data_IF_274147377421
#
_entry.id   IF_274147377421
#
_cell.length_a   1.000
_cell.length_b   1.000
_cell.length_c   1.000
_cell.angle_alpha   90.00
_cell.angle_beta   90.00
_cell.angle_gamma   90.00
#
_symmetry.space_group_name_H-M   'P 1'
#
loop_
_entity.id
_entity.type
_entity.pdbx_description
1 polymer ?
#
# COMPACT_ATOMS: atom_id res chain seq x y z
N UNK A 1 9.58 3.35 14.02
CA UNK A 1 9.32 4.38 12.63
C UNK A 1 8.25 3.31 11.72
N UNK A 2 7.27 3.92 11.06
CA UNK A 2 6.52 3.17 9.97
C UNK A 2 6.68 3.51 8.98
N UNK A 3 7.04 2.70 7.82
CA UNK A 3 7.12 2.71 6.43
C UNK A 3 5.51 2.34 5.55
N UNK A 4 5.08 3.48 4.80
CA UNK A 4 3.95 2.71 4.43
C UNK A 4 3.59 3.51 2.78
N UNK A 5 3.34 2.49 2.08
CA UNK A 5 2.97 2.61 0.72
C UNK A 5 1.26 3.01 0.13
N UNK A 6 0.80 3.63 -0.22
CA UNK A 6 -0.92 3.55 -0.77
C UNK A 6 -1.00 4.23 -1.92
N UNK A 7 -2.29 3.76 -3.05
CA UNK A 7 -2.24 4.13 -3.83
C UNK A 7 -3.56 5.22 -3.28
N UNK A 8 -4.22 4.83 -3.25
CA UNK A 8 -6.14 5.04 -3.16
C UNK A 8 -6.17 5.49 -1.47
N UNK A 9 -5.19 5.66 -0.64
CA UNK A 9 -5.22 6.66 0.63
C UNK A 9 -5.67 5.35 1.76
N UNK A 10 -6.42 3.80 1.17
CA UNK A 10 -6.60 2.96 2.57
C UNK A 10 -5.28 2.93 3.03
N UNK A 11 -4.47 2.59 2.71
CA UNK A 11 -2.62 2.03 3.77
C UNK A 11 -2.33 3.05 4.75
N UNK A 12 -2.45 4.46 3.65
CA UNK A 12 -1.79 5.51 3.93
C UNK A 12 -2.78 6.04 5.52
N UNK A 13 -4.05 5.78 5.58
CA UNK A 13 -4.73 5.55 6.68
C UNK A 13 -4.59 4.75 7.73
N UNK A 14 -4.34 3.62 7.08
CA UNK A 14 -4.19 2.66 8.57
C UNK A 14 -2.73 2.99 9.07
N UNK A 15 -1.30 3.20 8.43
CA UNK A 15 -0.29 3.45 8.64
C UNK A 15 -0.69 5.04 9.53
N UNK A 16 -1.52 5.67 9.05
CA UNK A 16 -1.36 7.34 10.43
C UNK A 16 -2.17 6.64 11.23
N UNK A 17 -3.16 5.77 11.32
CA UNK A 17 -3.74 4.92 12.86
C UNK A 17 -3.06 5.13 13.74
N UNK A 18 -2.15 3.52 13.20
CA UNK A 18 -1.10 3.12 13.62
C UNK A 18 -0.08 4.10 14.76
N UNK A 19 0.37 5.23 13.65
CA UNK A 19 1.32 5.60 14.00
C UNK A 19 0.96 6.52 15.35
N UNK A 20 -0.08 7.09 14.92
CA UNK A 20 -0.67 7.92 16.33
C UNK A 20 -1.25 7.12 17.46
N UNK A 21 -1.49 5.86 17.50
CA UNK A 21 -1.68 4.86 18.68
C UNK A 21 0.25 4.41 19.22
N UNK A 22 1.28 4.48 18.51
CA UNK A 22 2.42 3.85 18.65
C UNK A 22 3.61 4.88 19.05
N UNK A 23 2.89 6.85 18.46
CA UNK A 23 4.11 7.22 18.74
C UNK A 23 5.44 7.09 17.69
N UNK A 24 4.89 6.20 16.61
CA UNK A 24 5.68 6.60 15.89
C UNK A 24 6.02 7.51 14.45
N UNK A 25 7.16 7.96 14.07
CA UNK A 25 7.37 8.53 12.77
C UNK A 25 6.75 7.56 11.56
N UNK A 26 6.13 8.62 10.85
CA UNK A 26 5.23 7.91 9.54
C UNK A 26 6.34 8.48 8.31
N UNK A 27 6.54 8.05 7.60
CA UNK A 27 7.64 7.77 5.91
C UNK A 27 6.94 6.94 4.55
N UNK A 28 6.25 7.91 3.71
CA UNK A 28 6.00 7.39 2.64
C UNK A 28 6.96 6.73 1.67
N UNK A 29 7.00 5.66 1.53
CA UNK A 29 7.80 4.94 0.57
C UNK A 29 7.97 5.83 -1.18
N UNK A 30 6.59 5.75 -1.36
CA UNK A 30 6.90 6.75 -2.43
C UNK A 30 7.41 8.24 -2.97
N UNK A 31 7.16 8.69 -1.47
CA UNK A 31 8.08 10.37 -1.42
C UNK A 31 9.80 9.80 -1.30
N UNK A 32 10.34 8.90 -0.37
CA UNK A 32 11.74 8.66 0.35
C UNK A 32 12.43 7.72 -0.28
N UNK A 33 11.89 6.64 -1.60
CA UNK A 33 12.57 5.96 -2.15
C UNK A 33 12.90 6.42 -2.98
N UNK A 34 13.07 8.06 -3.61
CA UNK A 34 14.34 8.90 -4.37
C UNK A 34 14.99 9.30 -3.60
N UNK A 35 15.09 9.15 -2.45
CA UNK A 35 16.17 9.41 -1.70
C UNK A 35 17.39 8.31 -1.08
N UNK A 36 18.11 8.64 -0.57
CA UNK A 36 19.49 7.24 0.07
C UNK A 36 18.68 6.47 0.85
N UNK A 37 17.40 6.63 1.18
CA UNK A 37 16.65 5.60 2.07
C UNK A 37 17.37 5.19 3.80
N UNK A 38 18.13 6.00 3.77
CA UNK A 38 19.21 5.58 5.42
C UNK A 38 18.78 6.34 6.27
N UNK A 39 18.14 5.36 7.06
CA UNK A 39 17.80 5.84 8.57
C UNK A 39 18.30 5.14 9.51
N UNK A 40 18.58 5.96 10.58
CA UNK A 40 19.31 5.47 12.54
C UNK A 40 18.22 5.31 12.73
N UNK A 41 18.50 4.28 13.51
CA UNK A 41 17.49 3.41 14.71
C UNK A 41 17.83 3.95 16.00
N UNK A 42 16.95 4.07 17.16
CA UNK A 42 17.13 4.48 18.08
C UNK A 42 16.99 2.81 18.75
N UNK A 43 17.65 2.75 20.02
CA UNK A 43 17.87 1.72 21.02
C UNK A 43 15.84 1.34 21.35
N UNK A 44 15.60 -0.08 20.95
CA UNK A 44 14.60 -0.46 21.30
C UNK A 44 12.98 0.03 20.28
N UNK A 45 13.66 0.88 19.20
CA UNK A 45 12.92 1.55 18.49
C UNK A 45 12.44 0.29 17.26
N UNK A 46 11.19 0.07 17.31
CA UNK A 46 10.47 -0.71 16.20
C UNK A 46 10.43 -0.65 14.65
N UNK A 47 10.09 -0.95 13.78
CA UNK A 47 9.95 -0.81 12.22
C UNK A 47 8.47 -1.54 12.01
N UNK A 48 7.94 -0.65 11.27
CA UNK A 48 6.56 -1.16 10.38
C UNK A 48 6.61 -1.04 8.84
N UNK A 49 5.63 -1.50 8.45
CA UNK A 49 5.39 -1.97 7.10
C UNK A 49 3.77 -2.02 6.42
N UNK A 50 3.64 -0.87 6.17
CA UNK A 50 1.70 -0.94 5.93
C UNK A 50 1.85 -0.47 4.41
N UNK A 51 1.33 -1.88 3.60
CA UNK A 51 1.15 -1.55 2.64
C UNK A 51 -0.06 -2.24 1.97
N UNK A 52 -0.61 -1.68 0.67
CA UNK A 52 -1.90 -2.33 -0.11
C UNK A 52 -1.22 -3.94 -0.83
N UNK A 53 -1.97 -5.24 -0.92
CA UNK A 53 -1.60 -5.94 -1.60
C UNK A 53 -2.09 -6.21 -2.95
N UNK A 54 -0.75 -5.81 -3.71
CA UNK A 54 -1.48 -5.85 -5.83
C UNK A 54 -1.42 -7.36 -6.21
N UNK A 55 -2.51 -7.98 -6.34
CA UNK A 55 -2.75 -8.97 -7.41
C UNK A 55 -1.86 -10.11 -6.34
N UNK A 56 -2.39 -9.86 -5.07
CA UNK A 56 -2.09 -11.01 -4.12
C UNK A 56 -0.49 -10.88 -4.02
N UNK A 57 0.51 -10.35 -4.23
CA UNK A 57 1.96 -9.83 -3.80
C UNK A 57 2.05 -8.79 -3.08
N UNK A 58 3.31 -8.81 -3.04
CA UNK A 58 4.15 -7.16 -2.31
C UNK A 58 4.55 -6.26 -3.54
N UNK A 59 3.85 -4.74 -3.57
CA UNK A 59 3.58 -4.21 -4.09
C UNK A 59 5.03 -3.99 -4.82
N UNK A 60 5.61 -3.98 -6.30
CA UNK A 60 6.83 -3.56 -6.77
C UNK A 60 7.56 -2.41 -6.26
N UNK A 61 6.98 -1.59 -5.37
CA UNK A 61 7.52 -0.49 -5.45
C UNK A 61 7.64 -0.54 -3.90
N UNK A 62 7.03 -1.35 -2.77
CA UNK A 62 7.84 -1.88 -1.53
C UNK A 62 8.54 -3.05 -1.83
N UNK A 63 9.10 -3.58 -2.61
CA UNK A 63 10.09 -3.83 -3.09
C UNK A 63 11.44 -4.19 -3.42
N UNK A 64 11.38 -2.59 -4.19
CA UNK A 64 12.26 -2.24 -4.45
C UNK A 64 12.78 -1.46 -3.47
N UNK A 65 11.96 -0.57 -2.45
CA UNK A 65 12.05 0.15 -1.23
C UNK A 65 13.24 -0.66 -0.30
N UNK A 66 12.91 -1.99 0.03
CA UNK A 66 13.45 -3.03 0.93
C UNK A 66 15.02 -3.30 0.39
N UNK A 67 15.34 -3.13 -1.02
CA UNK A 67 16.69 -3.32 -1.34
C UNK A 67 17.49 -1.88 -1.10
N UNK A 68 16.50 -1.02 -0.82
CA UNK A 68 17.26 0.11 -1.02
C UNK A 68 17.47 0.53 0.38
N UNK A 69 16.87 0.40 1.11
CA UNK A 69 16.31 0.73 2.94
C UNK A 69 18.00 0.44 3.61
N UNK A 70 18.41 1.50 3.81
CA UNK A 70 19.67 1.06 4.79
C UNK A 70 19.30 1.39 6.57
N UNK A 71 19.45 0.81 7.55
CA UNK A 71 19.29 0.94 9.04
C UNK A 71 20.61 0.60 9.17
N UNK A 72 20.92 1.99 10.49
CA UNK A 72 22.07 1.62 11.23
C UNK A 72 21.51 1.69 12.56
N UNK A 73 22.53 1.49 13.79
CA UNK A 73 21.97 1.48 14.66
C UNK A 73 22.85 2.20 15.54
N UNK A 74 22.55 3.11 16.45
CA UNK A 74 23.28 3.57 17.54
C UNK A 74 24.45 2.91 18.10
N UNK A 75 23.61 1.55 18.57
CA UNK A 75 25.38 0.56 19.45
C UNK A 75 25.82 -0.12 18.22
N UNK A 76 26.78 -0.28 19.00
CA UNK A 76 28.04 -0.90 18.25
C UNK A 76 28.01 -2.27 17.38
N UNK A 77 26.77 -2.58 18.19
CA UNK A 77 26.73 -4.41 18.07
C UNK A 77 25.05 -4.58 17.33
N UNK A 78 25.15 -4.79 16.34
CA UNK A 78 23.77 -4.79 16.14
C UNK A 78 22.21 -5.40 16.56
N UNK A 79 21.65 -4.69 17.26
CA UNK A 79 20.42 -5.39 18.13
C UNK A 79 19.22 -5.68 17.10
N UNK A 80 18.52 -6.41 17.91
CA UNK A 80 17.38 -7.24 17.18
C UNK A 80 16.22 -6.28 17.01
N UNK A 81 15.72 -5.87 16.58
CA UNK A 81 14.46 -4.58 16.50
C UNK A 81 12.92 -4.98 15.99
N UNK A 82 11.96 -4.78 16.76
CA UNK A 82 10.95 -5.54 16.82
C UNK A 82 10.21 -4.95 14.88
N UNK A 83 10.02 -5.97 14.29
CA UNK A 83 9.17 -5.71 13.10
C UNK A 83 7.85 -6.02 12.87
N UNK A 84 7.03 -4.90 12.49
CA UNK A 84 5.40 -5.20 11.93
C UNK A 84 5.28 -4.96 10.95
N UNK A 85 4.48 -6.32 10.01
CA UNK A 85 4.13 -5.78 8.74
C UNK A 85 2.03 -5.60 8.74
N UNK A 86 1.70 -4.68 8.41
CA UNK A 86 0.40 -4.87 8.24
C UNK A 86 -0.33 -4.55 6.53
N UNK A 87 -0.79 -5.52 5.87
CA UNK A 87 -1.35 -5.75 4.80
C UNK A 87 -2.68 -4.93 4.64
N UNK A 88 -2.99 -4.31 3.45
CA UNK A 88 -4.34 -3.80 2.90
C UNK A 88 -4.85 -4.60 1.94
N UNK A 89 -6.40 -5.06 1.84
CA UNK A 89 -6.65 -5.86 0.93
C UNK A 89 -8.08 -5.82 0.92
N UNK A 90 -9.03 -5.96 -0.54
CA UNK A 90 -10.21 -5.63 -0.45
C UNK A 90 -10.97 -6.86 -0.60
N UNK A 91 -10.29 -8.27 -0.29
CA UNK A 91 -10.79 -9.29 0.57
C UNK A 91 -9.42 -10.08 0.81
N UNK A 92 -8.67 -10.66 0.17
CA UNK A 92 -7.63 -11.81 0.30
C UNK A 92 -6.35 -11.18 0.18
N UNK A 93 -5.13 -11.59 1.16
CA UNK A 93 -3.83 -11.25 1.10
C UNK A 93 -3.04 -12.48 0.21
N UNK A 94 -3.65 -14.11 0.18
CA UNK A 94 -2.95 -15.10 -0.33
C UNK A 94 -1.87 -14.72 0.40
N UNK A 95 -0.45 -15.69 -0.03
CA UNK A 95 0.88 -15.57 0.24
C UNK A 95 1.53 -14.27 0.57
N UNK A 96 0.58 -13.28 0.29
CA UNK A 96 1.69 -11.72 0.11
C UNK A 96 2.39 -11.47 1.37
N UNK A 97 2.01 -12.22 2.47
CA UNK A 97 2.78 -11.75 4.09
C UNK A 97 4.05 -12.70 3.66
N UNK A 98 4.26 -13.71 3.38
CA UNK A 98 5.10 -15.07 3.25
C UNK A 98 5.65 -14.32 2.73
N UNK A 99 5.93 -13.99 1.10
CA UNK A 99 6.54 -13.39 -0.03
C UNK A 99 7.44 -12.04 0.89
N UNK A 100 6.46 -11.44 1.64
CA UNK A 100 7.64 -10.10 2.55
C UNK A 100 8.23 -10.16 2.98
N UNK A 101 7.71 -11.75 3.88
CA UNK A 101 9.01 -11.71 5.12
C UNK A 101 10.09 -12.82 4.33
N UNK A 102 10.40 -13.27 2.98
CA UNK A 102 10.93 -13.78 2.16
C UNK A 102 11.92 -12.63 1.77
N UNK A 103 11.20 -11.67 1.37
CA UNK A 103 11.65 -10.51 0.76
C UNK A 103 12.66 -9.55 1.35
N UNK A 104 11.97 -9.82 2.85
CA UNK A 104 12.73 -8.66 4.17
C UNK A 104 14.00 -9.71 4.43
N UNK A 105 13.56 -10.68 4.36
CA UNK A 105 15.18 -11.85 4.93
C UNK A 105 16.67 -11.93 3.77
N UNK A 106 16.16 -11.14 2.42
CA UNK A 106 16.88 -11.24 1.42
C UNK A 106 17.91 -10.11 1.49
N UNK A 107 17.63 -9.14 2.32
CA UNK A 107 17.88 -8.06 2.45
C UNK A 107 18.85 -8.11 3.63
N UNK A 108 19.99 -6.99 3.33
CA UNK A 108 20.73 -7.01 4.73
C UNK A 108 20.00 -6.35 5.79
N UNK A 109 18.99 -5.66 5.67
CA UNK A 109 17.76 -5.17 7.16
C UNK A 109 17.38 -6.23 7.79
N UNK A 110 16.91 -7.40 7.33
CA UNK A 110 16.07 -8.78 7.13
C UNK A 110 17.25 -9.31 9.03
N UNK A 111 18.24 -8.99 8.79
CA UNK A 111 18.97 -9.37 9.87
C UNK A 111 19.09 -8.36 11.14
N UNK A 112 18.73 -7.48 11.12
CA UNK A 112 18.65 -6.65 12.84
C UNK A 112 16.71 -6.50 12.55
N UNK A 113 15.97 -6.72 11.80
CA UNK A 113 14.57 -6.88 11.85
C UNK A 113 13.64 -8.56 11.82
N UNK A 114 13.38 -8.32 12.93
CA UNK A 114 12.62 -9.55 13.47
C UNK A 114 10.86 -9.54 13.57
N UNK A 115 10.74 -10.01 11.85
CA UNK A 115 9.15 -10.13 11.75
C UNK A 115 8.13 -10.84 12.53
N UNK A 116 7.73 -9.95 13.93
CA UNK A 116 7.67 -11.06 15.06
C UNK A 116 6.00 -10.47 14.76
N UNK A 117 5.35 -9.41 14.47
CA UNK A 117 3.71 -8.90 14.19
C UNK A 117 3.11 -9.08 12.90
N UNK A 118 2.53 -10.00 12.60
CA UNK A 118 2.10 -9.50 11.53
C UNK A 118 0.37 -9.51 11.05
N UNK A 119 -0.12 -8.51 10.49
CA UNK A 119 -1.47 -8.50 10.19
C UNK A 119 -2.15 -7.94 8.74
N UNK A 120 -3.52 -8.35 8.39
CA UNK A 120 -4.41 -8.12 7.52
C UNK A 120 -5.49 -7.51 7.87
N UNK A 121 -5.74 -6.20 7.33
CA UNK A 121 -7.07 -5.58 7.31
C UNK A 121 -7.98 -5.44 6.01
N UNK A 122 -9.01 -6.04 5.54
CA UNK A 122 -9.65 -5.54 4.93
C UNK A 122 -10.20 -4.19 4.87
N UNK A 123 -10.37 -3.55 3.57
CA UNK A 123 -10.48 -2.13 3.44
C UNK A 123 -11.41 -1.72 2.01
N UNK A 124 -12.24 -0.72 1.64
CA UNK A 124 -12.86 -1.07 0.52
C UNK A 124 -11.99 -1.08 -1.28
N UNK A 125 -12.79 -2.10 -1.87
CA UNK A 125 -12.41 -2.28 -3.00
C UNK A 125 -11.78 -0.56 -3.76
N UNK A 126 -10.57 -0.99 -4.62
CA UNK A 126 -10.53 -0.09 -5.60
C UNK A 126 -9.38 -0.53 -6.80
N UNK A 127 -9.32 -1.68 -6.92
CA UNK A 127 -9.23 -2.21 -8.01
C UNK A 127 -10.65 -2.26 -9.42
N UNK A 128 -10.14 -1.70 -10.30
CA UNK A 128 -11.49 -1.65 -10.80
C UNK A 128 -10.92 -1.88 -13.04
N UNK A 129 -9.45 -2.32 -12.97
CA UNK A 129 -8.86 -2.58 -13.97
C UNK A 129 -9.47 -4.19 -14.41
N UNK A 130 -9.88 -4.98 -13.93
CA UNK A 130 -10.82 -5.95 -14.55
C UNK A 130 -12.54 -6.28 -15.24
N UNK A 131 -12.57 -6.71 -15.84
CA UNK A 131 -14.47 -7.02 -15.94
C UNK A 131 -14.99 -7.53 -14.21
N UNK A 132 -16.31 -6.90 -14.38
CA UNK A 132 -16.81 -7.53 -13.02
C UNK A 132 -16.27 -6.96 -11.49
N UNK A 133 -14.69 -5.91 -11.66
CA UNK A 133 -14.15 -5.41 -10.49
C UNK A 133 -14.67 -4.09 -10.44
N UNK A 134 -15.35 -3.71 -9.34
CA UNK A 134 -15.32 -2.17 -9.09
C UNK A 134 -15.83 -1.97 -7.88
N UNK A 135 -15.73 -0.55 -7.69
CA UNK A 135 -15.49 -0.14 -5.77
C UNK A 135 -16.62 -0.84 -5.65
N UNK A 136 -16.89 -0.69 -4.27
CA UNK A 136 -17.74 -0.91 -3.19
C UNK A 136 -18.57 -0.14 -3.07
N UNK A 137 -19.74 -0.64 -2.54
CA UNK A 137 -21.43 0.28 -2.14
C UNK A 137 -20.90 0.93 -1.21
N UNK A 138 -21.95 2.18 -0.97
CA UNK A 138 -21.10 3.06 0.55
C UNK A 138 -21.34 2.74 1.46
N UNK A 139 -22.52 1.41 1.63
CA UNK A 139 -22.88 0.80 3.00
C UNK A 139 -21.56 0.01 2.91
N UNK A 140 -21.13 -0.89 2.37
CA UNK A 140 -20.39 -1.93 2.32
C UNK A 140 -18.84 -1.40 2.42
N UNK A 141 -18.23 0.09 2.11
CA UNK A 141 -16.95 1.06 2.03
C UNK A 141 -17.44 1.56 3.49
N UNK A 142 -18.82 1.68 4.03
CA UNK A 142 -19.00 2.32 5.80
C UNK A 142 -18.86 1.06 6.29
N UNK A 143 -18.98 -0.25 6.29
CA UNK A 143 -19.38 -1.69 7.00
C UNK A 143 -17.13 -1.94 7.44
N UNK A 144 -17.03 -2.38 5.85
CA UNK A 144 -15.39 -2.46 6.45
C UNK A 144 -14.56 -1.58 6.72
N UNK A 145 -14.69 0.06 6.40
CA UNK A 145 -14.10 1.31 7.41
C UNK A 145 -14.35 0.94 8.90
N UNK A 146 -15.59 0.68 9.20
CA UNK A 146 -16.15 0.51 10.89
C UNK A 146 -15.20 -0.50 11.15
N UNK A 147 -14.69 -1.59 10.82
CA UNK A 147 -14.57 -2.76 10.78
C UNK A 147 -13.19 -2.88 10.64
N UNK A 148 -12.74 -2.45 9.88
CA UNK A 148 -11.08 -1.63 9.55
C UNK A 148 -10.53 -0.73 11.05
N UNK A 149 -10.59 -0.20 11.43
CA UNK A 149 -11.16 0.67 12.43
C UNK A 149 -11.01 0.02 13.66
N UNK A 150 -11.89 -0.53 14.19
CA UNK A 150 -11.70 -1.69 15.85
C UNK A 150 -10.16 -2.71 14.79
N UNK A 151 -10.13 -3.29 14.27
CA UNK A 151 -8.92 -3.98 14.31
C UNK A 151 -7.64 -2.77 14.35
N UNK A 152 -7.63 -2.03 13.82
CA UNK A 152 -6.26 -1.30 13.77
C UNK A 152 -6.42 -0.94 15.36
N UNK A 153 -7.66 -0.79 16.23
CA UNK A 153 -6.96 -0.17 17.83
C UNK A 153 -6.44 -1.30 18.16
N UNK A 154 -6.85 -2.67 18.33
CA UNK A 154 -6.50 -4.20 18.77
C UNK A 154 -5.03 -4.45 18.26
N UNK A 155 -5.03 -3.92 16.66
CA UNK A 155 -3.47 -4.52 16.43
C UNK A 155 -2.40 -3.35 16.81
N UNK A 156 -2.52 -2.10 17.02
CA UNK A 156 -1.83 -1.17 17.62
C UNK A 156 -1.59 -1.59 18.89
N UNK A 157 -2.87 -1.83 19.77
CA UNK A 157 -2.33 -2.21 21.44
C UNK A 157 -1.11 -3.76 21.27
N UNK A 158 -1.57 -4.15 20.32
CA UNK A 158 -0.22 -5.46 20.01
C UNK A 158 0.67 -4.77 19.68
N UNK A 159 1.31 -4.12 18.97
CA UNK A 159 2.30 -3.43 18.56
C UNK A 159 3.16 -3.18 19.65
N UNK A 160 2.29 -2.18 20.85
CA UNK A 160 3.17 -1.47 22.04
C UNK A 160 3.17 -3.07 23.18
N UNK A 161 2.05 -4.03 22.80
CA UNK A 161 2.48 -4.60 23.97
C UNK A 161 4.00 -5.93 23.49
N UNK A 162 3.83 -6.01 22.35
CA UNK A 162 5.13 -6.18 21.93
C UNK A 162 6.81 -5.81 22.53
N UNK A 163 6.42 -4.57 21.86
CA UNK A 163 7.59 -3.73 22.47
C UNK A 163 7.76 -3.52 23.85
N UNK A 164 7.23 -3.77 24.77
CA UNK A 164 7.25 -3.74 26.09
C UNK A 164 8.00 -5.15 26.37
N UNK A 165 7.16 -6.18 26.07
CA UNK A 165 7.27 -7.69 26.34
C UNK A 165 9.06 -7.84 26.46
N UNK A 166 9.58 -7.40 25.06
CA UNK A 166 10.68 -7.85 24.53
C UNK A 166 10.48 -9.31 23.86
N UNK A 167 9.35 -9.89 23.67
CA UNK A 167 9.09 -10.83 22.67
C UNK A 167 8.95 -10.46 21.46
N UNK A 168 10.17 -11.47 20.62
CA UNK A 168 10.62 -11.37 19.51
C UNK A 168 9.40 -12.63 18.74
N UNK A 169 8.80 -13.73 19.46
CA UNK A 169 8.09 -14.96 18.74
C UNK A 169 7.15 -13.97 18.04
N UNK A 170 6.79 -14.89 16.66
CA UNK A 170 5.80 -14.18 15.53
C UNK A 170 4.05 -14.54 16.20
N UNK A 171 3.95 -13.25 15.86
CA UNK A 171 2.11 -13.63 16.17
C UNK A 171 1.43 -13.00 14.76
N UNK A 172 -0.17 -13.20 14.91
CA UNK A 172 -0.77 -12.95 14.01
C UNK A 172 -1.15 -13.41 12.91
N UNK A 173 -0.27 -14.52 12.17
CA UNK A 173 0.09 -15.17 11.08
C UNK A 173 -1.40 -16.09 11.03
N UNK A 174 -1.87 -16.64 12.33
CA UNK A 174 -3.03 -17.46 11.78
C UNK A 174 -4.42 -16.60 11.74
N UNK A 175 -4.47 -15.07 12.27
CA UNK A 175 -5.68 -14.00 11.84
C UNK A 175 -5.35 -13.38 10.46
N UNK A 176 -4.13 -13.62 9.55
CA UNK A 176 -4.48 -13.49 8.15
C UNK A 176 -5.32 -13.73 7.61
N UNK A 177 -6.09 -12.86 6.66
CA UNK A 177 -7.77 -13.04 5.76
C UNK A 177 -6.69 -13.84 4.30
N UNK A 178 -5.85 -15.04 4.50
CA UNK A 178 -5.44 -15.66 3.39
C UNK A 178 -6.08 -15.93 2.02
N UNK A 179 -7.68 -16.31 2.91
CA UNK A 179 -8.62 -17.01 1.28
C UNK A 179 -8.20 -18.25 1.31
N UNK A 180 -8.94 -19.00 0.18
CA UNK A 180 -8.92 -20.22 -0.37
C UNK A 180 -7.42 -20.32 -1.46
N UNK A 181 -7.11 -21.71 -1.51
CA UNK A 181 -6.08 -21.79 -2.70
C UNK A 181 -4.78 -20.66 -2.34
N UNK A 182 -4.36 -19.74 -1.25
CA UNK A 182 -3.24 -19.03 -1.28
C UNK A 182 -2.25 -19.17 -2.32
N UNK A 183 -1.89 -20.58 -2.35
CA UNK A 183 -0.48 -20.65 -3.47
C UNK A 183 -0.73 -20.18 -4.57
N UNK A 184 -2.74 -20.91 -5.13
CA UNK A 184 -2.70 -20.30 -6.88
C UNK A 184 -3.17 -19.11 -7.00
N UNK A 185 -3.42 -18.42 -5.99
CA UNK A 185 -3.65 -16.97 -6.16
C UNK A 185 -2.41 -16.32 -6.08
N UNK A 186 -1.37 -16.51 -5.20
CA UNK A 186 0.44 -15.56 -5.34
C UNK A 186 1.20 -16.01 -6.86
N UNK A 187 0.99 -17.36 -6.46
CA UNK A 187 2.28 -17.50 -7.63
C UNK A 187 1.26 -17.64 -9.42
N UNK A 188 0.90 -18.70 -9.63
CA UNK A 188 -0.02 -18.83 -11.30
C UNK A 188 -0.34 -17.71 -11.54
N UNK A 189 -1.35 -17.11 -10.26
CA UNK A 189 -2.68 -16.34 -11.09
C UNK A 189 -1.64 -14.52 -10.36
N UNK A 190 -0.89 -14.24 -9.39
CA UNK A 190 -0.69 -13.35 -9.35
C UNK A 190 0.63 -12.79 -10.01
N UNK A 191 1.57 -14.10 -10.46
CA UNK A 191 2.61 -13.90 -11.39
C UNK A 191 2.13 -13.50 -12.35
N UNK A 192 1.05 -13.80 -13.31
CA UNK A 192 0.65 -13.53 -14.76
C UNK A 192 -0.28 -11.95 -14.29
N UNK A 193 -0.75 -12.00 -13.71
CA UNK A 193 -0.63 -10.26 -12.92
C UNK A 193 -0.12 -9.70 -13.34
N UNK A 194 1.09 -9.94 -12.63
CA UNK A 194 2.37 -9.05 -12.07
C UNK A 194 2.73 -8.90 -13.62
N UNK A 195 3.10 -9.37 -14.80
CA UNK A 195 3.65 -9.76 -15.62
C UNK A 195 2.86 -9.14 -16.65
N UNK A 196 1.43 -9.05 -17.04
CA UNK A 196 0.40 -9.02 -17.91
C UNK A 196 -0.45 -7.71 -17.64
N UNK A 197 -0.67 -7.91 -16.46
CA UNK A 197 -1.83 -6.63 -16.20
C UNK A 197 -1.62 -5.34 -15.35
N UNK A 198 -0.35 -5.35 -14.87
CA UNK A 198 0.65 -4.35 -14.29
C UNK A 198 1.15 -3.27 -15.08
N UNK A 199 0.34 -2.52 -15.82
CA UNK A 199 0.75 -1.64 -17.02
C UNK A 199 0.38 -0.79 -16.89
N UNK A 200 0.93 0.29 -17.48
CA UNK A 200 -0.15 1.90 -18.42
C UNK A 200 -0.90 1.88 -19.12
N UNK A 201 -0.35 0.93 -20.18
CA UNK A 201 -0.90 0.88 -21.69
C UNK A 201 -2.46 1.08 -21.82
N UNK A 202 -3.20 0.73 -21.43
CA UNK A 202 -4.89 0.72 -21.39
C UNK A 202 -5.34 2.15 -20.99
N UNK A 203 -4.51 3.08 -19.93
CA UNK A 203 -4.52 4.29 -19.75
C UNK A 203 -4.72 4.99 -20.69
N UNK A 204 -5.66 6.30 -20.87
CA UNK A 204 -5.66 7.31 -21.52
C UNK A 204 -6.65 8.25 -20.78
N UNK A 205 -6.45 9.61 -20.99
CA UNK A 205 -7.30 10.46 -21.10
C UNK A 205 -8.43 11.02 -22.06
N UNK A 206 -9.58 11.17 -21.17
CA UNK A 206 -10.88 11.90 -22.49
C UNK A 206 -10.40 13.25 -22.56
N UNK A 207 -10.03 13.53 -23.41
CA UNK A 207 -9.91 15.30 -23.30
C UNK A 207 -11.01 16.22 -23.58
N UNK A 208 -12.40 15.87 -23.46
CA UNK A 208 -13.50 16.38 -23.53
C UNK A 208 -13.88 16.81 -21.81
N UNK A 209 -13.19 15.55 -21.17
CA UNK A 209 -13.80 15.75 -19.86
C UNK A 209 -12.51 15.90 -18.76
N UNK A 210 -11.33 16.24 -19.28
CA UNK A 210 -9.81 16.70 -18.70
C UNK A 210 -10.06 18.33 -18.70
N UNK A 211 -10.01 19.17 -17.36
CA UNK A 211 -9.57 20.05 -17.32
C UNK A 211 -8.42 20.55 -16.85
N UNK A 212 -7.50 19.56 -17.07
CA UNK A 212 -5.98 20.01 -17.08
C UNK A 212 -5.34 20.89 -15.60
N UNK A 213 -6.07 19.78 -14.70
CA UNK A 213 -5.73 20.12 -12.93
C UNK A 213 -4.58 19.43 -12.72
N UNK A 214 -3.74 18.71 -13.12
CA UNK A 214 -2.61 18.13 -12.79
C UNK A 214 -2.50 17.25 -11.51
N UNK A 215 -3.99 16.91 -11.16
CA UNK A 215 -4.17 15.93 -9.56
C UNK A 215 -3.37 14.35 -10.44
N UNK A 216 -4.01 13.86 -11.11
CA UNK A 216 -3.56 12.61 -12.13
C UNK A 216 -1.80 12.59 -11.93
N UNK A 217 -1.66 13.52 -12.42
CA UNK A 217 0.28 13.51 -12.33
C UNK A 217 0.50 13.78 -10.68
N UNK A 218 0.06 14.33 -9.96
CA UNK A 218 0.54 14.71 -8.70
C UNK A 218 0.54 13.39 -7.70
N UNK A 219 -0.79 12.76 -8.09
CA UNK A 219 -1.06 11.83 -7.11
C UNK A 219 -0.20 9.94 -7.49
N UNK A 220 0.46 10.38 -8.57
CA UNK A 220 1.11 9.50 -9.40
C UNK A 220 2.22 8.76 -8.02
N UNK A 221 2.42 8.05 -7.58
CA UNK A 221 3.34 6.94 -6.67
C UNK A 221 4.75 7.08 -7.11
N UNK A 222 4.75 6.87 -8.59
CA UNK A 222 5.97 6.47 -9.44
C UNK A 222 6.40 7.63 -10.68
N UNK A 223 5.90 8.49 -10.63
CA UNK A 223 5.64 9.52 -11.17
C UNK A 223 6.09 8.99 -12.91
N UNK A 224 5.34 8.09 -13.18
CA UNK A 224 5.02 7.34 -14.17
C UNK A 224 3.74 8.09 -15.36
N UNK A 225 3.40 9.52 -14.46
CA UNK A 225 2.43 10.57 -15.88
C UNK A 225 3.45 11.74 -15.71
N UNK A 226 3.45 12.39 -16.87
CA UNK A 226 3.91 13.50 -17.63
C UNK A 226 2.77 14.59 -17.50
N UNK A 227 2.32 15.79 -16.84
CA UNK A 227 1.51 17.00 -16.79
C UNK A 227 1.74 17.53 -16.02
N UNK A 228 0.83 18.29 -15.87
CA UNK A 228 0.54 18.92 -14.25
C UNK A 228 -0.64 19.92 -15.10
N UNK A 229 -0.48 21.21 -13.81
CA UNK A 229 -1.70 22.20 -14.21
C UNK A 229 -1.57 22.81 -15.48
N UNK A 230 -2.46 22.81 -16.50
CA UNK A 230 -2.66 23.31 -17.40
C UNK A 230 -2.33 22.21 -18.61
N UNK A 231 -1.67 21.50 -18.35
CA UNK A 231 -1.70 20.01 -19.18
C UNK A 231 -2.24 18.59 -19.20
N UNK A 232 -2.88 18.10 -20.41
CA UNK A 232 -3.26 16.89 -20.70
C UNK A 232 -2.28 15.97 -19.53
N UNK A 233 -2.62 14.75 -19.10
CA UNK A 233 -1.57 13.67 -18.89
C UNK A 233 -1.42 13.32 -19.41
N UNK A 234 0.18 12.36 -19.84
CA UNK A 234 0.78 11.72 -20.71
C UNK A 234 1.21 10.10 -19.93
N UNK A 235 0.91 8.94 -20.24
CA UNK A 235 1.40 8.05 -20.04
C UNK A 235 3.20 7.93 -20.08
N UNK A 236 3.97 7.60 -19.20
CA UNK A 236 4.97 7.70 -19.52
C UNK A 236 5.91 6.08 -20.53
N UNK A 237 5.05 5.27 -20.38
CA UNK A 237 5.21 3.73 -20.64
C UNK A 237 6.59 2.99 -20.33
N UNK A 238 7.41 3.70 -18.94
CA UNK A 238 8.55 2.91 -18.67
C UNK A 238 8.64 2.16 -17.62
N UNK A 239 7.35 1.12 -17.47
CA UNK A 239 7.26 -0.05 -16.81
C UNK A 239 7.47 0.31 -15.45
N UNK A 240 7.09 1.51 -14.97
CA UNK A 240 7.36 1.72 -13.98
C UNK A 240 5.68 1.90 -12.85
N UNK A 241 4.59 2.57 -13.93
CA UNK A 241 3.35 2.01 -13.60
C UNK A 241 3.15 0.54 -12.57
N UNK A 242 2.35 0.75 -11.84
CA UNK A 242 1.78 -0.01 -10.29
C UNK A 242 0.45 -0.63 -10.95
N UNK A 243 -0.43 -0.20 -11.52
CA UNK A 243 -1.66 -0.46 -11.82
C UNK A 243 -2.66 0.05 -10.60
N UNK A 244 -2.05 1.33 -9.81
CA UNK A 244 -2.93 1.29 -8.77
C UNK A 244 -4.17 2.17 -8.49
N UNK A 245 -4.45 2.81 -9.86
CA UNK A 245 -5.63 3.37 -10.19
C UNK A 245 -5.55 4.71 -9.44
N UNK A 246 -4.15 5.39 -8.71
CA UNK A 246 -4.55 6.73 -8.27
C UNK A 246 -5.16 8.12 -8.89
N UNK A 247 -4.10 7.83 -10.10
CA UNK A 247 -4.73 8.95 -11.13
C UNK A 247 -6.32 8.45 -11.86
N UNK A 248 -6.64 7.73 -11.85
CA UNK A 248 -8.48 7.33 -11.76
C UNK A 248 -9.05 7.39 -10.62
N UNK A 249 -8.84 7.31 -9.57
CA UNK A 249 -9.89 7.43 -8.38
C UNK A 249 -9.82 9.04 -8.11
N UNK A 250 -8.60 9.92 -8.09
CA UNK A 250 -8.53 11.01 -7.70
C UNK A 250 -8.97 12.09 -8.91
N UNK A 251 -9.55 11.88 -10.48
CA UNK A 251 -9.57 12.61 -10.69
C UNK A 251 -11.31 13.37 -10.73
N UNK A 252 -11.61 14.23 -10.31
CA UNK A 252 -12.61 15.45 -10.43
C UNK A 252 -13.72 15.12 -10.89
N UNK A 253 -13.09 14.74 -12.33
CA UNK A 253 -14.27 14.96 -13.69
C UNK A 253 -14.33 13.60 -14.37
N UNK A 254 -13.50 12.51 -13.73
CA UNK A 254 -13.68 11.29 -14.60
C UNK A 254 -12.87 11.07 -15.51
N UNK A 255 -12.07 11.47 -16.31
CA UNK A 255 -11.35 12.38 -17.41
C UNK A 255 -9.97 10.87 -17.68
N UNK A 256 -10.08 10.12 -16.40
CA UNK A 256 -8.90 9.15 -16.83
C UNK A 256 -9.61 7.67 -16.97
N UNK A 257 -9.43 6.82 -17.14
CA UNK A 257 -9.88 5.65 -18.16
C UNK A 257 -9.14 4.34 -18.25
N UNK A 258 -9.36 3.41 -18.30
CA UNK A 258 -7.95 2.41 -18.45
C UNK A 258 -8.93 1.26 -19.06
N UNK A 259 -8.21 1.69 -20.75
CA UNK A 259 -9.58 0.76 -21.98
C UNK A 259 -10.78 1.01 -21.37
N UNK A 260 -11.83 0.37 -22.07
CA UNK A 260 -12.85 0.75 -22.08
C UNK A 260 -13.90 -0.31 -20.86
N UNK A 261 -12.70 -0.09 -19.95
CA UNK A 261 -13.03 -1.41 -18.95
C UNK A 261 -14.01 -0.32 -17.65
N UNK A 262 -13.11 0.88 -17.44
CA UNK A 262 -13.61 1.97 -16.68
C UNK A 262 -14.85 2.93 -16.68
N UNK A 263 -15.35 3.02 -17.67
CA UNK A 263 -16.40 3.96 -18.49
C UNK A 263 -17.41 3.81 -17.54
N UNK A 264 -18.03 2.98 -17.18
CA UNK A 264 -18.94 2.94 -16.13
C UNK A 264 -18.92 2.53 -14.20
N UNK A 265 -17.41 2.83 -14.13
CA UNK A 265 -17.27 1.94 -12.86
C UNK A 265 -17.23 3.30 -11.77
N UNK A 266 -16.98 3.23 -10.45
CA UNK A 266 -16.59 4.43 -9.52
C UNK A 266 -15.93 4.30 -9.42
N UNK A 267 -15.47 5.41 -8.28
CA UNK A 267 -13.86 6.02 -8.14
C UNK A 267 -14.56 5.87 -6.55
N UNK A 268 -12.91 5.79 -5.93
CA UNK A 268 -12.79 5.53 -4.55
C UNK A 268 -11.49 5.52 -4.06
N UNK A 269 -11.08 6.97 -3.23
CA UNK A 269 -10.16 7.10 -2.82
C UNK A 269 -10.96 7.39 -1.07
N UNK A 270 -9.58 7.16 -0.06
CA UNK A 270 -10.09 7.07 1.36
C UNK A 270 -10.62 9.19 1.36
N UNK A 271 -11.57 9.05 2.50
CA UNK A 271 -12.09 10.75 2.40
C UNK A 271 -12.77 11.40 1.45
N UNK A 272 -12.66 10.47 0.03
CA UNK A 272 -13.29 11.45 -0.90
C UNK A 272 -14.83 12.26 -0.50
N UNK A 273 -15.47 11.76 0.60
CA UNK A 273 -17.01 12.50 0.52
C UNK A 273 -16.37 13.82 1.41
N UNK A 274 -15.20 13.78 2.38
CA UNK A 274 -14.87 15.08 3.52
C UNK A 274 -14.74 16.29 2.30
N UNK A 275 -14.08 15.56 0.99
CA UNK A 275 -13.55 16.94 0.27
C UNK A 275 -14.00 17.28 -0.55
N UNK A 276 -15.59 16.49 -0.51
CA UNK A 276 -16.92 17.15 -1.04
C UNK A 276 -17.62 18.66 -0.58
N UNK A 277 -17.24 18.46 1.08
CA UNK A 277 -18.05 19.24 1.90
C UNK A 277 -17.38 20.51 1.92
N UNK A 278 -15.92 20.65 1.71
CA UNK A 278 -15.68 21.95 1.92
C UNK A 278 -15.04 22.58 0.52
N UNK A 279 -15.88 22.39 -0.60
CA UNK A 279 -16.03 23.09 -1.53
C UNK A 279 -16.98 23.79 -2.15
#
# INVERSE_FOLDING_TARGET
>A
MIFYFSGTGNSQWAAKTLALQTQDELYSIAKIIKTDCTFQLKKGEQVGFVFPVHGWRVPRIVRVFLQKLKLTDEEVQPLKHHCFCLMTAGDTIAQAMERFQQHLHETPIGRMLELDLVGSVIMPESYVGLPGMDVDTKEKELEKKQAAEIYLRDFGKKIIQKQKEDDYKPCGWKELTVGPLPWFFSVPVGGFFERFLITDKPFHVDSQRCVKCGICANVCPVADIKGGLGYEPEWLHNKKCLTCFACYHHCPHHAIEYGKRTVKKGQYFYNRYKVKENI
#
